data_IF_131464862849
#
_entry.id   IF_131464862849
#
_cell.length_a   1.000
_cell.length_b   1.000
_cell.length_c   1.000
_cell.angle_alpha   90.00
_cell.angle_beta   90.00
_cell.angle_gamma   90.00
#
_symmetry.space_group_name_H-M   'P 1'
#
loop_
_entity.id
_entity.type
_entity.pdbx_description
1 polymer ?
#
# COMPACT_ATOMS: atom_id res chain seq x y z
N UNK A 1 23.83 2.31 5.28
CA UNK A 1 22.04 1.86 4.71
C UNK A 1 21.48 0.88 5.52
N UNK A 2 22.11 0.16 6.32
CA UNK A 2 21.67 -1.53 7.44
C UNK A 2 21.13 -0.39 8.68
N UNK A 3 21.61 0.74 9.08
CA UNK A 3 21.24 1.39 10.09
C UNK A 3 19.86 2.36 9.95
N UNK A 4 19.99 2.99 8.81
CA UNK A 4 18.93 3.40 8.45
C UNK A 4 17.70 2.22 8.27
N UNK A 5 17.84 1.25 7.39
CA UNK A 5 16.45 0.05 7.87
C UNK A 5 16.18 -0.70 8.92
N UNK A 6 16.89 0.07 9.85
CA UNK A 6 16.66 -0.65 11.80
C UNK A 6 15.83 0.55 12.63
N UNK A 7 16.08 1.44 11.75
CA UNK A 7 15.54 2.57 12.17
C UNK A 7 14.01 3.28 11.56
N UNK A 8 14.00 2.82 10.13
CA UNK A 8 12.87 2.62 9.79
C UNK A 8 12.05 1.77 10.45
N UNK A 9 12.26 0.26 10.52
CA UNK A 9 11.83 -0.34 11.14
C UNK A 9 10.82 -0.46 12.39
N UNK A 10 12.09 0.35 13.61
CA UNK A 10 11.61 0.78 14.77
C UNK A 10 10.40 1.97 14.61
N UNK A 11 10.77 2.70 13.88
CA UNK A 11 9.65 3.70 13.21
C UNK A 11 7.51 3.49 12.71
N UNK A 12 8.05 2.17 11.93
CA UNK A 12 7.33 1.07 11.64
C UNK A 12 6.17 0.60 12.58
N UNK A 13 6.99 0.03 13.98
CA UNK A 13 6.67 -0.91 15.21
C UNK A 13 6.17 0.34 16.24
N UNK A 14 6.56 1.42 16.15
CA UNK A 14 6.17 2.51 17.35
C UNK A 14 5.17 2.61 16.50
N UNK A 15 4.54 3.12 15.13
CA UNK A 15 2.74 2.90 14.86
C UNK A 15 2.08 2.39 14.53
N UNK A 16 2.46 0.93 15.28
CA UNK A 16 1.48 0.19 15.37
C UNK A 16 0.26 0.26 16.62
N UNK A 17 -0.33 -0.43 16.86
CA UNK A 17 -1.67 -0.20 18.26
C UNK A 17 -0.68 -1.44 19.14
N UNK A 18 -0.55 -0.61 20.79
CA UNK A 18 -0.24 -1.01 21.46
C UNK A 18 -0.49 -2.63 22.08
N UNK A 19 -1.76 -3.05 21.50
CA UNK A 19 -2.55 -4.37 21.53
C UNK A 19 -1.67 -4.80 20.79
N UNK A 20 -1.27 -4.27 18.95
CA UNK A 20 -0.75 -5.38 18.06
C UNK A 20 0.85 -5.60 18.43
N UNK A 21 1.38 -4.97 19.22
CA UNK A 21 2.43 -5.55 19.65
C UNK A 21 2.70 -5.95 20.28
N UNK A 22 1.64 -6.05 21.57
CA UNK A 22 1.46 -7.21 22.77
C UNK A 22 1.70 -8.28 22.32
N UNK A 23 0.27 -8.67 21.15
CA UNK A 23 -0.20 -9.70 20.16
C UNK A 23 0.80 -10.31 19.28
N UNK A 24 1.60 -9.30 18.46
CA UNK A 24 3.24 -9.38 17.89
C UNK A 24 4.17 -10.23 18.56
N UNK A 25 4.07 -9.65 20.15
CA UNK A 25 5.37 -10.35 20.64
C UNK A 25 5.19 -11.79 21.07
N UNK A 26 3.93 -12.13 21.57
CA UNK A 26 3.11 -13.13 21.97
C UNK A 26 3.58 -14.17 20.77
N UNK A 27 3.16 -13.89 19.62
CA UNK A 27 3.11 -14.38 18.09
C UNK A 27 4.21 -14.98 17.77
N UNK A 28 5.37 -14.55 17.76
CA UNK A 28 6.18 -14.45 17.57
C UNK A 28 7.02 -15.86 18.34
N UNK A 29 6.61 -15.68 19.92
CA UNK A 29 7.04 -16.87 20.46
C UNK A 29 6.39 -18.67 20.29
N UNK A 30 5.09 -18.49 19.53
CA UNK A 30 4.39 -19.59 19.20
C UNK A 30 4.99 -19.78 18.02
N UNK A 31 4.80 -19.31 17.07
CA UNK A 31 4.68 -18.89 15.44
C UNK A 31 5.90 -19.13 14.75
N UNK A 32 6.69 -20.67 13.90
CA UNK A 32 7.59 -20.15 13.19
C UNK A 32 7.49 -18.71 12.44
N UNK A 33 8.57 -17.48 12.55
CA UNK A 33 8.29 -16.54 11.99
C UNK A 33 8.85 -16.19 10.57
N UNK A 34 8.42 -16.02 9.45
CA UNK A 34 8.94 -15.69 8.01
C UNK A 34 9.34 -13.91 8.00
N UNK A 35 10.22 -13.77 6.34
CA UNK A 35 10.68 -12.51 6.10
C UNK A 35 10.29 -12.73 4.78
N UNK A 36 9.84 -11.53 4.02
CA UNK A 36 9.16 -11.59 2.46
C UNK A 36 7.92 -11.99 2.81
N UNK A 37 6.88 -10.79 2.31
CA UNK A 37 5.55 -10.51 1.90
C UNK A 37 4.98 -11.91 1.41
N UNK A 38 3.90 -12.56 2.46
CA UNK A 38 2.86 -13.30 1.81
C UNK A 38 3.37 -15.14 0.71
N UNK A 39 4.62 -15.18 1.03
CA UNK A 39 5.10 -16.07 0.28
C UNK A 39 5.28 -17.48 1.72
N UNK A 40 4.33 -18.40 2.04
CA UNK A 40 4.08 -18.90 2.73
C UNK A 40 4.89 -20.26 2.30
N UNK A 41 6.12 -19.96 3.38
CA UNK A 41 7.45 -21.02 2.96
C UNK A 41 7.44 -21.82 4.33
N UNK A 42 6.55 -23.17 3.76
CA UNK A 42 6.87 -24.01 5.15
C UNK A 42 6.06 -23.84 6.41
N UNK A 43 4.92 -23.47 6.04
CA UNK A 43 4.21 -23.23 6.93
C UNK A 43 4.69 -22.44 8.12
N UNK A 44 5.53 -21.11 8.10
CA UNK A 44 5.94 -19.85 8.61
C UNK A 44 4.75 -18.97 8.34
N UNK A 45 4.91 -18.17 9.08
CA UNK A 45 3.75 -16.81 9.64
C UNK A 45 4.19 -15.30 9.87
N UNK A 46 3.91 -14.66 9.04
CA UNK A 46 5.11 -13.09 9.16
C UNK A 46 4.08 -13.04 10.05
N UNK A 47 5.27 -11.73 10.92
CA UNK A 47 5.07 -11.37 12.64
C UNK A 47 3.41 -10.83 12.78
N UNK A 48 2.96 -9.72 11.50
CA UNK A 48 1.64 -9.18 11.73
C UNK A 48 0.53 -10.17 11.77
N UNK A 49 0.95 -11.52 10.73
CA UNK A 49 -0.22 -12.35 10.57
C UNK A 49 -0.19 -13.44 12.13
N UNK A 50 0.66 -13.40 12.49
CA UNK A 50 1.22 -14.22 14.14
C UNK A 50 0.48 -13.16 15.02
N UNK A 51 0.37 -11.97 14.61
CA UNK A 51 -0.14 -11.29 15.93
C UNK A 51 -2.42 -10.88 16.17
N UNK A 52 -2.17 -11.32 14.74
CA UNK A 52 -3.68 -10.89 14.52
C UNK A 52 -4.34 -12.43 14.05
N UNK A 53 -5.87 -12.36 14.49
CA UNK A 53 -6.63 -13.24 14.61
C UNK A 53 -7.32 -12.71 13.30
N UNK A 54 -6.94 -12.67 11.86
CA UNK A 54 -7.35 -12.20 10.85
C UNK A 54 -7.99 -10.89 10.71
N UNK A 55 -7.29 -10.01 11.25
CA UNK A 55 -8.58 -8.25 10.83
C UNK A 55 -7.79 -7.02 10.69
N UNK A 56 -6.67 -7.27 10.52
CA UNK A 56 -5.74 -6.22 10.74
C UNK A 56 -5.16 -5.67 9.40
N UNK A 57 -5.49 -6.52 8.40
CA UNK A 57 -4.75 -6.31 7.06
C UNK A 57 -3.98 -4.89 6.54
N UNK A 58 -4.61 -4.04 6.55
CA UNK A 58 -4.65 -2.21 6.15
C UNK A 58 -3.63 -1.72 7.28
N UNK A 59 -3.89 -1.85 8.61
CA UNK A 59 -2.46 -1.64 9.46
C UNK A 59 -1.10 -2.24 9.26
N UNK A 60 -1.14 -3.40 8.82
CA UNK A 60 -0.03 -4.19 8.46
C UNK A 60 0.88 -3.65 7.53
N UNK A 61 0.49 -3.47 6.54
CA UNK A 61 1.61 -2.89 5.32
C UNK A 61 2.83 -2.17 5.42
N UNK A 62 2.65 -0.94 6.02
CA UNK A 62 3.76 0.03 6.19
C UNK A 62 5.01 -1.16 7.24
N UNK A 63 4.83 -1.73 8.34
CA UNK A 63 5.58 -3.16 9.06
C UNK A 63 6.20 -3.98 8.35
N UNK A 64 4.91 -4.35 7.61
CA UNK A 64 5.24 -5.63 6.40
C UNK A 64 6.74 -5.01 5.36
N UNK A 65 6.49 -4.25 4.44
CA UNK A 65 7.69 -3.25 4.10
C UNK A 65 8.88 -3.16 4.58
N UNK A 66 9.07 -2.93 5.79
CA UNK A 66 9.66 -2.09 6.70
C UNK A 66 10.29 -3.25 6.94
N UNK A 67 10.21 -4.22 7.72
CA UNK A 67 10.65 -5.66 8.21
C UNK A 67 11.15 -6.51 6.69
N UNK A 68 10.72 -6.56 5.88
CA UNK A 68 11.33 -6.97 4.78
C UNK A 68 12.57 -6.07 4.38
N UNK A 69 12.40 -4.97 4.08
CA UNK A 69 13.44 -4.12 3.89
C UNK A 69 14.64 -4.34 4.51
N UNK A 70 13.91 -4.25 5.98
CA UNK A 70 15.13 -4.97 7.48
C UNK A 70 15.93 -5.84 7.15
N UNK A 71 15.25 -7.06 6.84
CA UNK A 71 15.72 -8.21 6.38
C UNK A 71 16.35 -8.69 5.00
N UNK A 72 16.60 -7.42 4.25
CA UNK A 72 16.62 -6.99 2.78
C UNK A 72 16.70 -8.37 1.64
N UNK A 73 15.37 -8.94 1.33
CA UNK A 73 14.77 -10.05 1.59
C UNK A 73 14.54 -9.86 0.16
N UNK A 74 14.48 -10.58 -0.98
CA UNK A 74 13.63 -10.40 -1.94
C UNK A 74 12.74 -11.61 -2.06
N UNK A 75 12.83 -12.88 -1.44
CA UNK A 75 11.91 -13.83 -1.53
C UNK A 75 11.62 -14.32 -0.38
N UNK A 76 10.30 -15.06 0.22
CA UNK A 76 10.43 -15.30 1.24
C UNK A 76 11.37 -16.42 2.38
N UNK A 77 11.52 -16.33 3.57
CA UNK A 77 12.21 -17.24 3.97
C UNK A 77 12.23 -16.87 5.79
N UNK A 78 12.32 -18.64 6.25
CA UNK A 78 12.48 -18.15 8.02
C UNK A 78 13.30 -17.13 8.15
N UNK A 79 12.94 -16.39 9.37
CA UNK A 79 13.85 -15.19 10.05
C UNK A 79 14.60 -15.77 10.49
N UNK A 80 15.85 -15.12 10.79
CA UNK A 80 17.36 -15.68 11.30
C UNK A 80 16.75 -15.03 12.95
N UNK A 81 17.44 -16.25 13.59
CA UNK A 81 17.46 -15.76 15.02
C UNK A 81 18.13 -14.53 15.18
N UNK A 82 18.79 -13.73 14.73
CA UNK A 82 19.45 -11.95 15.43
C UNK A 82 18.25 -11.16 14.84
N UNK A 83 17.20 -11.63 13.60
CA UNK A 83 16.13 -10.52 13.12
C UNK A 83 15.11 -10.63 14.27
N UNK A 84 14.73 -12.12 14.67
CA UNK A 84 13.88 -12.31 15.60
C UNK A 84 13.97 -11.66 16.98
N UNK A 85 15.70 -12.05 17.66
CA UNK A 85 16.14 -10.93 18.50
C UNK A 85 15.66 -9.45 18.42
N UNK A 86 16.33 -9.08 17.32
CA UNK A 86 16.24 -7.39 17.23
C UNK A 86 14.51 -6.38 17.10
N UNK A 87 14.02 -7.73 16.55
CA UNK A 87 12.35 -7.18 16.41
C UNK A 87 11.75 -7.29 17.82
N UNK A 88 11.89 -8.60 18.31
CA UNK A 88 11.63 -8.51 19.71
C UNK A 88 12.24 -7.35 21.09
N UNK A 89 13.34 -6.73 20.78
CA UNK A 89 13.61 -5.81 21.70
C UNK A 89 13.04 -4.70 21.35
N UNK A 90 12.92 -4.47 19.42
CA UNK A 90 11.94 -3.29 19.40
C UNK A 90 10.85 -3.03 20.27
N UNK A 91 10.15 -4.56 19.74
CA UNK A 91 8.61 -4.21 20.64
C UNK A 91 8.52 -3.97 22.01
N UNK A 92 9.39 -4.68 22.87
CA UNK A 92 9.73 -4.62 24.56
C UNK A 92 9.38 -3.15 24.50
N UNK A 93 10.67 -2.36 23.89
CA UNK A 93 11.42 -1.06 24.40
C UNK A 93 10.06 -0.32 23.79
N UNK A 94 9.17 -0.79 22.95
CA UNK A 94 8.38 0.25 22.35
C UNK A 94 7.03 0.59 23.21
N UNK A 95 6.63 -0.91 23.97
CA UNK A 95 5.78 -1.22 24.92
C UNK A 95 6.02 -0.37 26.29
N UNK A 96 7.26 -0.35 26.50
CA UNK A 96 7.55 0.08 28.39
C UNK A 96 8.16 1.19 27.77
N UNK A 97 8.08 1.80 26.55
CA UNK A 97 7.84 3.63 26.48
C UNK A 97 6.52 4.13 26.51
N UNK A 98 5.42 3.33 25.86
CA UNK A 98 4.33 4.01 26.10
C UNK A 98 3.34 3.50 27.32
N UNK A 99 3.81 2.38 28.06
CA UNK A 99 3.13 2.29 29.63
C UNK A 99 4.28 3.39 30.52
N UNK A 100 5.17 3.38 30.39
CA UNK A 100 5.94 4.55 31.45
C UNK A 100 5.65 5.77 30.87
N UNK A 101 5.05 5.90 29.74
CA UNK A 101 4.29 7.04 29.22
C UNK A 101 2.89 7.73 29.87
N UNK A 102 2.06 7.37 30.88
CA UNK A 102 1.28 8.26 31.50
C UNK A 102 1.20 9.12 31.33
N UNK A 103 1.32 10.24 30.28
CA UNK A 103 0.61 11.16 30.23
C UNK A 103 -0.80 11.09 30.49
N UNK A 104 -0.61 11.35 31.85
CA UNK A 104 -2.23 11.75 32.59
C UNK A 104 -3.03 12.52 31.70
N UNK A 105 -3.36 12.02 30.47
CA UNK A 105 -4.11 13.25 29.88
C UNK A 105 -5.36 13.40 30.36
N UNK A 106 -6.01 12.93 31.28
CA UNK A 106 -6.92 13.52 31.78
C UNK A 106 -6.63 14.81 33.50
N UNK A 107 -5.07 14.15 33.65
CA UNK A 107 -4.80 15.16 34.63
C UNK A 107 -4.12 16.35 33.86
N UNK A 108 -3.73 16.22 32.57
CA UNK A 108 -3.58 17.42 31.87
C UNK A 108 -4.73 18.06 30.97
N UNK A 109 -6.05 17.31 30.89
CA UNK A 109 -7.21 18.14 30.12
C UNK A 109 -7.57 18.97 31.58
N UNK A 110 -7.34 18.27 32.89
CA UNK A 110 -8.41 19.21 34.12
C UNK A 110 -7.34 20.22 34.42
N UNK A 111 -5.57 20.43 33.97
CA UNK A 111 -5.27 21.79 34.49
C UNK A 111 -5.20 22.28 33.29
N UNK A 112 -5.82 22.44 32.10
CA UNK A 112 -5.89 23.07 30.70
C UNK A 112 -7.34 23.38 31.11
N UNK A 113 -8.51 23.26 31.55
CA UNK A 113 -9.50 22.98 31.90
C UNK A 113 -9.72 24.06 33.41
N UNK A 114 -8.92 23.85 34.61
CA UNK A 114 -7.93 24.73 35.23
C UNK A 114 -7.74 26.25 34.91
N UNK A 115 -7.16 26.41 33.55
CA UNK A 115 -6.37 27.08 33.29
C UNK A 115 -7.04 28.23 32.19
N UNK A 116 -8.46 27.88 32.01
CA UNK A 116 -9.21 28.10 30.89
C UNK A 116 -9.85 29.09 31.86
N UNK A 117 -9.85 30.02 31.42
CA UNK A 117 -10.66 31.13 32.37
C UNK A 117 -12.23 31.09 32.04
N UNK A 118 -12.89 30.78 33.08
CA UNK A 118 -14.60 30.52 32.83
C UNK A 118 -15.36 31.25 32.15
N UNK A 119 -15.61 30.74 30.83
CA UNK A 119 -16.45 31.11 29.85
C UNK A 119 -17.14 32.35 30.58
N UNK A 120 -17.22 33.80 30.25
CA UNK A 120 -17.55 34.14 30.69
C UNK A 120 -19.22 34.76 30.89
N UNK A 121 -19.45 34.12 31.87
CA UNK A 121 -20.90 33.87 32.42
C UNK A 121 -21.76 35.01 32.59
N UNK A 122 -21.79 36.22 31.33
CA UNK A 122 -22.81 37.32 31.28
C UNK A 122 -22.09 37.62 30.00
N UNK A 123 -23.12 37.07 29.19
CA UNK A 123 -23.05 37.94 27.86
C UNK A 123 -24.18 38.12 28.23
N UNK A 124 -24.41 40.11 28.47
CA UNK A 124 -25.21 40.57 28.43
C UNK A 124 -26.32 40.89 27.09
N UNK A 125 -27.81 40.71 27.51
CA UNK A 125 -28.57 40.17 26.35
C UNK A 125 -28.64 41.43 25.75
N UNK A 126 -27.44 41.37 24.18
CA UNK A 126 -27.74 42.25 23.44
C UNK A 126 -28.45 41.79 21.99
N UNK A 127 -29.36 42.29 22.61
CA UNK A 127 -30.93 41.93 21.70
C UNK A 127 -31.00 43.07 20.35
N UNK A 128 -30.54 42.61 19.23
CA UNK A 128 -31.57 43.62 18.28
C UNK A 128 -30.61 45.25 18.07
N UNK A 129 -29.94 44.26 16.97
CA UNK A 129 -29.79 45.35 15.62
C UNK A 129 -28.07 45.34 15.29
N UNK A 130 -28.30 44.74 13.99
CA UNK A 130 -27.34 45.14 12.86
C UNK A 130 -28.08 43.77 11.57
N UNK A 131 -28.25 44.30 10.68
CA UNK A 131 -27.86 43.75 9.52
C UNK A 131 -28.54 42.83 8.92
N UNK A 132 -29.74 42.57 8.10
CA UNK A 132 -29.87 41.56 7.22
C UNK A 132 -28.62 40.93 6.33
N UNK A 133 -27.73 40.10 7.43
CA UNK A 133 -26.52 39.50 6.43
C UNK A 133 -27.00 38.60 5.44
N UNK A 134 -27.08 38.22 3.97
CA UNK A 134 -27.53 37.32 2.94
C UNK A 134 -27.14 36.00 4.13
N UNK A 135 -27.71 35.16 4.10
CA UNK A 135 -27.53 34.09 4.70
C UNK A 135 -26.91 33.67 3.22
N UNK A 136 -25.89 33.49 2.42
CA UNK A 136 -25.48 32.88 1.47
C UNK A 136 -26.13 31.45 1.93
N UNK A 137 -26.99 31.15 1.03
CA UNK A 137 -27.39 29.62 0.82
C UNK A 137 -26.96 29.24 0.87
N UNK A 138 -26.52 28.45 1.43
CA UNK A 138 -25.20 26.91 1.17
C UNK A 138 -25.86 26.03 0.49
N UNK A 139 -26.96 25.86 0.17
CA UNK A 139 -27.41 25.63 -1.38
C UNK A 139 -27.26 25.87 -2.54
N UNK A 140 -27.04 26.93 -2.08
CA UNK A 140 -26.44 28.03 -3.57
C UNK A 140 -24.70 27.74 -3.39
N UNK A 141 -24.52 27.55 -2.68
CA UNK A 141 -23.03 27.29 -2.68
C UNK A 141 -22.48 25.98 -3.17
N UNK A 142 -23.20 25.39 -2.60
CA UNK A 142 -23.03 24.03 -3.11
C UNK A 142 -23.45 23.47 -4.69
N UNK A 143 -24.03 23.83 -5.40
CA UNK A 143 -25.01 24.10 -6.66
C UNK A 143 -23.31 24.53 -7.12
N UNK A 144 -23.14 25.76 -6.94
CA UNK A 144 -22.12 26.41 -7.88
C UNK A 144 -20.99 25.50 -7.72
N UNK A 145 -20.70 24.91 -6.92
CA UNK A 145 -19.20 23.98 -6.62
C UNK A 145 -19.35 23.10 -7.33
N UNK A 146 -20.25 22.54 -7.46
CA UNK A 146 -20.36 21.13 -8.75
C UNK A 146 -20.47 21.25 -10.06
N UNK A 147 -21.40 22.81 -9.90
CA UNK A 147 -21.29 22.82 -11.63
C UNK A 147 -19.84 23.92 -12.30
N UNK A 148 -18.74 23.95 -11.30
CA UNK A 148 -17.59 24.48 -11.42
C UNK A 148 -16.64 23.23 -11.68
N UNK A 149 -16.87 22.46 -10.76
CA UNK A 149 -16.34 20.69 -10.88
C UNK A 149 -16.68 19.78 -12.08
N UNK A 150 -18.27 19.76 -12.95
CA UNK A 150 -18.68 19.41 -13.95
C UNK A 150 -18.02 20.01 -15.13
N UNK A 151 -17.62 21.46 -15.13
CA UNK A 151 -16.94 22.13 -16.29
C UNK A 151 -15.42 22.04 -16.33
N UNK A 152 -14.35 21.63 -14.93
CA UNK A 152 -13.02 21.51 -15.31
C UNK A 152 -13.13 19.96 -15.50
N UNK A 153 -14.14 18.71 -15.19
CA UNK A 153 -14.25 17.36 -15.76
C UNK A 153 -14.31 17.49 -17.53
N UNK A 154 -15.33 18.35 -18.03
CA UNK A 154 -15.51 18.22 -19.54
C UNK A 154 -14.43 19.20 -19.93
N UNK A 155 -13.60 20.08 -19.47
CA UNK A 155 -12.56 21.07 -19.93
C UNK A 155 -11.24 19.72 -20.34
N UNK A 156 -11.47 18.84 -19.14
CA UNK A 156 -10.49 17.86 -18.96
C UNK A 156 -10.81 16.80 -20.14
N UNK A 157 -12.04 16.82 -20.35
CA UNK A 157 -12.33 15.61 -21.38
C UNK A 157 -12.14 16.00 -22.97
N UNK A 158 -12.29 17.55 -22.98
CA UNK A 158 -11.95 17.96 -24.29
C UNK A 158 -10.26 18.08 -24.74
N UNK A 159 -9.68 18.25 -23.70
CA UNK A 159 -7.98 18.33 -23.41
C UNK A 159 -7.89 17.12 -24.40
N UNK A 160 -8.32 15.73 -23.23
CA UNK A 160 -7.99 14.69 -23.54
C UNK A 160 -8.28 14.05 -24.94
N UNK A 161 -9.84 14.69 -25.54
CA UNK A 161 -9.45 13.84 -26.86
C UNK A 161 -9.27 15.29 -28.53
N UNK A 162 -8.45 16.50 -27.53
CA UNK A 162 -7.83 17.21 -28.44
C UNK A 162 -6.42 16.90 -28.64
N UNK A 163 -5.66 16.35 -27.91
CA UNK A 163 -4.21 16.08 -27.97
C UNK A 163 -4.14 15.03 -29.32
N UNK A 164 -3.85 15.11 -29.90
CA UNK A 164 -3.77 14.16 -31.38
C UNK A 164 -2.54 13.44 -30.55
N UNK A 165 -2.51 12.31 -29.84
CA UNK A 165 -1.51 10.77 -29.79
C UNK A 165 -1.01 10.88 -31.18
N UNK A 166 -0.14 11.79 -31.70
CA UNK A 166 1.08 11.31 -32.93
C UNK A 166 1.92 10.51 -32.07
N UNK A 167 1.66 9.37 -31.65
CA UNK A 167 2.36 8.26 -31.15
C UNK A 167 3.37 8.31 -32.45
N UNK A 168 4.22 9.22 -32.79
CA UNK A 168 5.38 8.89 -33.32
C UNK A 168 6.37 7.85 -32.91
N UNK A 169 6.40 6.78 -33.65
CA UNK A 169 6.84 5.56 -33.10
C UNK A 169 8.59 6.31 -33.18
N UNK A 170 9.29 5.83 -31.80
CA UNK A 170 10.30 5.95 -31.64
C UNK A 170 11.33 6.00 -32.95
N UNK A 171 11.78 7.31 -33.30
CA UNK A 171 12.64 7.19 -34.70
C UNK A 171 13.96 6.19 -33.88
N UNK A 172 14.70 5.52 -35.29
CA UNK A 172 15.59 4.75 -34.11
C UNK A 172 16.76 5.74 -34.05
N UNK A 173 17.03 5.62 -32.67
CA UNK A 173 18.22 6.57 -32.48
C UNK A 173 19.29 5.74 -32.82
N UNK A 174 20.36 6.73 -33.41
CA UNK A 174 21.50 5.90 -34.15
C UNK A 174 22.21 5.74 -33.26
N UNK A 175 23.00 4.27 -32.43
CA UNK A 175 23.41 3.67 -31.37
C UNK A 175 24.51 4.55 -31.37
N UNK A 176 25.07 5.09 -29.85
CA UNK A 176 25.94 5.82 -29.50
C UNK A 176 27.05 4.19 -29.61
N UNK A 177 28.04 3.89 -30.33
CA UNK A 177 28.96 3.34 -29.87
C UNK A 177 29.69 3.29 -28.45
N UNK A 178 29.20 2.60 -27.39
CA UNK A 178 29.60 2.78 -26.05
C UNK A 178 30.98 2.11 -25.67
N UNK A 179 31.26 1.44 -27.32
CA UNK A 179 33.13 0.81 -26.90
C UNK A 179 32.76 -0.36 -26.03
N UNK A 180 31.93 -0.90 -25.72
CA UNK A 180 31.95 -1.86 -24.79
C UNK A 180 31.63 -3.50 -25.98
N UNK A 181 32.64 -3.85 -25.89
CA UNK A 181 32.53 -5.01 -26.58
C UNK A 181 32.15 -6.58 -25.98
N UNK A 182 30.98 -7.28 -26.38
CA UNK A 182 30.17 -8.32 -26.13
C UNK A 182 31.74 -9.21 -25.28
N UNK A 183 31.66 -9.29 -24.13
CA UNK A 183 32.11 -10.06 -23.52
C UNK A 183 31.51 -11.29 -22.63
N UNK A 184 30.25 -11.61 -23.83
CA UNK A 184 29.72 -12.87 -22.96
C UNK A 184 30.06 -14.30 -22.95
N UNK A 185 30.73 -14.53 -24.07
CA UNK A 185 31.66 -15.55 -24.05
C UNK A 185 32.91 -15.95 -23.05
N UNK A 186 32.82 -14.95 -22.63
CA UNK A 186 34.54 -14.67 -21.55
C UNK A 186 33.30 -14.83 -20.17
N UNK A 187 32.22 -14.11 -19.81
CA UNK A 187 31.54 -14.58 -18.91
C UNK A 187 30.82 -15.35 -18.29
N UNK A 188 30.85 -16.17 -19.47
CA UNK A 188 29.67 -17.91 -19.31
C UNK A 188 30.35 -18.67 -18.72
N UNK A 189 31.66 -18.79 -19.35
CA UNK A 189 32.50 -19.55 -18.31
C UNK A 189 33.33 -19.49 -17.03
N UNK A 190 32.96 -18.16 -16.28
CA UNK A 190 32.96 -17.95 -14.93
C UNK A 190 32.03 -18.23 -13.96
N UNK A 191 32.04 -19.27 -13.15
CA UNK A 191 31.39 -20.00 -12.12
C UNK A 191 30.78 -19.11 -11.34
N UNK A 192 29.66 -19.05 -11.21
CA UNK A 192 28.42 -17.61 -10.27
C UNK A 192 28.33 -16.49 -11.32
N UNK A 193 28.72 -16.29 -12.70
CA UNK A 193 27.77 -15.01 -12.77
C UNK A 193 26.62 -15.32 -13.96
N UNK A 194 26.18 -17.11 -13.83
CA UNK A 194 24.59 -16.89 -14.33
C UNK A 194 23.41 -15.97 -13.50
N UNK A 195 23.55 -15.69 -12.27
CA UNK A 195 22.68 -15.03 -11.67
C UNK A 195 22.89 -13.71 -11.26
N UNK A 196 23.36 -12.71 -12.31
CA UNK A 196 23.42 -11.42 -12.70
C UNK A 196 22.70 -11.08 -13.84
N UNK A 197 21.57 -10.64 -13.74
CA UNK A 197 20.48 -10.45 -15.24
C UNK A 197 20.25 -11.05 -15.87
N UNK A 198 18.99 -11.61 -16.09
CA UNK A 198 18.47 -12.12 -17.28
C UNK A 198 18.70 -11.08 -18.62
N UNK A 199 18.61 -9.92 -18.58
CA UNK A 199 18.58 -9.43 -19.94
C UNK A 199 19.71 -8.35 -19.44
N UNK A 200 20.67 -7.69 -20.42
CA UNK A 200 21.56 -6.80 -20.23
C UNK A 200 21.19 -5.56 -20.16
N UNK A 201 20.10 -5.03 -20.95
CA UNK A 201 19.92 -3.74 -21.35
C UNK A 201 18.56 -3.58 -20.83
N UNK A 202 18.53 -2.06 -20.63
CA UNK A 202 16.65 -2.10 -20.15
C UNK A 202 16.00 -1.81 -20.76
N UNK A 203 16.29 -1.39 -22.27
CA UNK A 203 14.93 -1.94 -23.12
C UNK A 203 14.06 -3.50 -23.13
N UNK A 204 15.40 -4.44 -23.00
CA UNK A 204 14.91 -5.71 -23.39
C UNK A 204 14.02 -6.44 -21.93
N UNK A 205 14.69 -5.62 -20.67
CA UNK A 205 13.63 -5.88 -19.99
C UNK A 205 12.44 -5.56 -19.90
N UNK A 206 12.34 -4.14 -20.42
CA UNK A 206 10.98 -3.46 -20.53
C UNK A 206 10.09 -4.11 -21.30
N UNK A 207 11.15 -4.96 -22.78
CA UNK A 207 9.94 -5.57 -23.12
C UNK A 207 9.51 -7.16 -22.64
N UNK A 208 10.36 -7.29 -21.82
CA UNK A 208 10.19 -8.64 -21.10
C UNK A 208 8.70 -8.55 -20.13
N UNK A 209 8.98 -7.17 -19.25
CA UNK A 209 7.85 -6.60 -18.65
C UNK A 209 6.62 -6.66 -19.20
N UNK A 210 6.39 -6.21 -20.45
CA UNK A 210 5.50 -6.20 -21.16
C UNK A 210 4.78 -6.95 -22.37
N UNK A 211 6.14 -8.28 -22.07
CA UNK A 211 5.11 -10.01 -22.79
C UNK A 211 4.81 -10.03 -21.16
N UNK A 212 4.91 -9.69 -20.37
CA UNK A 212 4.29 -10.38 -18.95
C UNK A 212 2.79 -9.86 -18.69
N UNK A 213 2.92 -8.55 -18.47
CA UNK A 213 1.92 -7.79 -18.96
C UNK A 213 0.61 -8.20 -19.86
N UNK A 214 0.77 -8.49 -20.93
CA UNK A 214 0.16 -9.20 -22.19
C UNK A 214 -0.44 -10.84 -22.16
N UNK A 215 0.57 -10.98 -21.71
CA UNK A 215 0.25 -12.45 -21.27
C UNK A 215 -0.77 -12.87 -20.19
N UNK A 216 -0.80 -12.06 -18.79
CA UNK A 216 -1.23 -12.10 -17.88
C UNK A 216 -2.82 -11.10 -18.16
N UNK A 217 -2.61 -10.48 -19.27
CA UNK A 217 -4.32 -10.03 -20.13
C UNK A 217 -4.90 -10.82 -20.61
N UNK A 218 -4.33 -11.51 -21.53
CA UNK A 218 -4.96 -12.50 -22.18
C UNK A 218 -5.24 -13.84 -21.47
N UNK A 219 -4.52 -14.29 -20.25
CA UNK A 219 -5.21 -15.13 -19.53
C UNK A 219 -6.33 -14.57 -19.15
N UNK A 220 -6.44 -13.41 -18.35
CA UNK A 220 -7.33 -12.80 -17.64
C UNK A 220 -8.74 -12.80 -18.74
N UNK A 221 -8.28 -12.58 -19.80
CA UNK A 221 -9.36 -12.17 -21.13
C UNK A 221 -9.93 -14.11 -21.49
N UNK A 222 -9.38 -14.93 -21.29
CA UNK A 222 -9.51 -16.59 -21.34
C UNK A 222 -9.93 -16.58 -20.31
N UNK A 223 -10.19 -16.59 -18.96
CA UNK A 223 -11.29 -16.51 -17.59
C UNK A 223 -12.29 -16.52 -17.72
N UNK A 224 -12.44 -15.10 -18.35
CA UNK A 224 -13.80 -14.26 -18.40
C UNK A 224 -14.29 -14.54 -19.44
N UNK A 225 -14.15 -15.10 -20.26
CA UNK A 225 -14.75 -16.01 -21.72
C UNK A 225 -15.31 -17.27 -21.25
N UNK A 226 -14.30 -18.25 -20.56
CA UNK A 226 -14.77 -19.55 -19.97
C UNK A 226 -15.73 -18.77 -19.08
N UNK A 227 -15.80 -18.04 -18.38
CA UNK A 227 -17.13 -17.70 -17.02
C UNK A 227 -18.66 -17.68 -18.05
N UNK A 228 -18.01 -16.41 -19.06
CA UNK A 228 -19.57 -16.36 -20.03
C UNK A 228 -19.97 -17.47 -20.94
N UNK A 229 -19.25 -18.41 -20.97
CA UNK A 229 -19.48 -19.63 -21.83
C UNK A 229 -20.00 -20.31 -20.92
N UNK A 230 -19.64 -20.34 -19.73
CA UNK A 230 -20.83 -21.57 -18.26
C UNK A 230 -21.63 -20.83 -18.13
N UNK A 231 -21.92 -19.46 -17.91
CA UNK A 231 -22.94 -19.01 -17.49
C UNK A 231 -24.11 -18.81 -18.61
N UNK A 232 -24.02 -19.07 -20.15
CA UNK A 232 -25.19 -19.01 -21.42
C UNK A 232 -25.39 -20.52 -21.30
N UNK A 233 -24.28 -20.96 -21.08
CA UNK A 233 -24.73 -23.01 -20.72
C UNK A 233 -26.36 -23.23 -19.58
N UNK A 234 -25.74 -22.43 -18.66
CA UNK A 234 -26.82 -22.51 -18.12
C UNK A 234 -27.95 -22.04 -18.19
N UNK A 235 -27.79 -20.96 -18.63
CA UNK A 235 -29.37 -20.15 -19.32
C UNK A 235 -30.32 -21.49 -20.17
N UNK A 236 -29.45 -22.05 -21.54
CA UNK A 236 -29.90 -22.57 -22.33
C UNK A 236 -30.83 -24.21 -21.88
N UNK A 237 -30.01 -24.55 -20.69
CA UNK A 237 -30.88 -25.86 -20.00
C UNK A 237 -31.51 -25.63 -18.80
N UNK A 238 -32.10 -24.70 -18.03
CA UNK A 238 -32.65 -23.33 -17.42
C UNK A 238 -34.75 -23.74 -18.30
N UNK A 239 -34.04 -22.73 -20.16
CA UNK A 239 -35.00 -22.62 -20.88
C UNK A 239 -35.51 -24.29 -21.55
N UNK A 240 -34.83 -24.94 -21.86
CA UNK A 240 -35.32 -26.40 -21.89
C UNK A 240 -36.27 -27.22 -21.07
N UNK A 241 -36.39 -27.04 -19.64
CA UNK A 241 -36.72 -27.10 -18.50
C UNK A 241 -38.75 -26.83 -18.82
N UNK A 242 -38.43 -25.57 -18.57
CA UNK A 242 -40.01 -24.40 -18.79
C UNK A 242 -41.04 -24.86 -19.97
N UNK A 243 -40.82 -25.48 -21.09
CA UNK A 243 -41.25 -25.95 -22.59
C UNK A 243 -42.16 -27.57 -22.43
N UNK A 244 -41.98 -27.94 -21.44
CA UNK A 244 -42.60 -29.53 -21.72
C UNK A 244 -43.84 -29.27 -20.15
N UNK A 245 -45.16 -28.54 -20.98
CA UNK A 245 -46.41 -29.27 -20.56
C UNK A 245 -47.60 -28.44 -21.24
#
# INVERSE_FOLDING_TARGET
>A
MKRQRATDLRAAVDRLPLGTRQAMLKGIDKNPIIVGADGNVRGGVCPMLAASKGHQKKLGKPFARAWDAYAGVRFSRPASKHELRTLKTMLEVSIDNETESPVDLSAAIASYEAVQPSPPTERPAVSTALGTGEALDMAEAIAAHEAAMERRRADERRAAESVPVERAAPTPRERVDTGERDRTQELERRHGWAWLRPVRRFDDYERALQLLDDAERAGLSEVDQHDRRSASRGRELAGSAAGRN
#
